data_IF_740802594459
#
_entry.id   IF_740802594459
#
_cell.length_a   1.000
_cell.length_b   1.000
_cell.length_c   1.000
_cell.angle_alpha   90.00
_cell.angle_beta   90.00
_cell.angle_gamma   90.00
#
_symmetry.space_group_name_H-M   'P 1'
#
loop_
_entity.id
_entity.type
_entity.pdbx_description
1 polymer ?
#
# COMPACT_ATOMS: atom_id res chain seq x y z
N UNK A 1 11.14 30.59 -10.65
CA UNK A 1 10.26 30.35 -9.53
C UNK A 1 9.77 28.89 -9.19
N UNK A 2 10.22 28.03 -8.35
CA UNK A 2 10.15 26.63 -8.28
C UNK A 2 8.60 26.58 -7.76
N UNK A 3 7.36 26.06 -8.27
CA UNK A 3 6.40 25.75 -8.25
C UNK A 3 6.62 24.54 -7.09
N UNK A 4 6.66 24.47 -5.85
CA UNK A 4 5.94 23.23 -5.01
C UNK A 4 5.14 22.83 -5.48
N UNK A 5 5.06 21.45 -6.01
CA UNK A 5 3.88 20.44 -6.47
C UNK A 5 3.80 20.46 -4.48
N UNK A 6 2.49 20.71 -4.21
CA UNK A 6 1.67 20.04 -3.28
C UNK A 6 0.98 18.70 -3.53
N UNK A 7 1.73 17.48 -3.14
CA UNK A 7 1.32 16.36 -3.05
C UNK A 7 0.00 16.51 -2.98
N UNK A 8 -0.53 15.59 -4.49
CA UNK A 8 -2.61 15.95 -4.41
C UNK A 8 -3.00 15.62 -2.92
N UNK A 9 -3.45 16.59 -1.95
CA UNK A 9 -4.32 15.65 -1.23
C UNK A 9 -5.30 14.99 -1.49
N UNK A 10 -5.08 13.61 -1.29
CA UNK A 10 -5.97 12.78 -0.65
C UNK A 10 -8.07 12.82 -0.68
N UNK A 11 -8.06 13.35 -1.91
CA UNK A 11 -9.03 13.20 -1.96
C UNK A 11 -9.99 13.41 -3.94
N UNK A 12 -10.32 11.77 -4.09
CA UNK A 12 -10.06 11.57 -5.54
C UNK A 12 -11.22 12.47 -6.26
N UNK A 13 -10.75 13.16 -7.34
CA UNK A 13 -11.88 14.18 -8.12
C UNK A 13 -13.23 13.40 -7.81
N UNK A 14 -13.80 14.43 -7.69
CA UNK A 14 -15.37 13.49 -7.09
C UNK A 14 -16.00 13.58 -8.66
N UNK A 15 -15.78 14.03 -9.87
CA UNK A 15 -16.17 13.50 -10.93
C UNK A 15 -15.80 12.03 -11.61
N UNK A 16 -14.19 11.78 -11.57
CA UNK A 16 -13.89 10.82 -11.55
C UNK A 16 -14.14 9.25 -10.60
N UNK A 17 -15.07 9.26 -9.76
CA UNK A 17 -15.08 8.39 -8.35
C UNK A 17 -14.02 8.80 -7.42
N UNK A 18 -13.79 7.81 -6.58
CA UNK A 18 -13.30 7.71 -5.06
C UNK A 18 -11.99 7.14 -5.93
N UNK A 19 -10.48 7.75 -5.10
CA UNK A 19 -9.20 7.17 -5.66
C UNK A 19 -9.12 5.73 -5.09
N UNK A 20 -9.09 4.67 -6.53
CA UNK A 20 -8.82 3.01 -6.47
C UNK A 20 -7.56 2.70 -5.23
N UNK A 21 -7.44 2.90 -4.06
CA UNK A 21 -6.36 2.59 -3.19
C UNK A 21 -5.51 3.51 -3.10
N UNK A 22 -4.24 3.12 -3.11
CA UNK A 22 -3.02 4.02 -2.61
C UNK A 22 -2.02 3.75 -3.27
N UNK A 23 -0.90 4.66 -3.58
CA UNK A 23 0.14 4.30 -4.33
C UNK A 23 1.34 3.62 -3.45
N UNK A 24 1.78 2.49 -4.32
CA UNK A 24 3.09 1.93 -3.65
C UNK A 24 3.77 2.29 -3.74
N UNK A 25 4.68 2.84 -2.81
CA UNK A 25 6.11 2.91 -3.16
C UNK A 25 6.88 1.90 -2.42
N UNK A 26 7.82 1.50 -3.63
CA UNK A 26 9.12 0.52 -3.72
C UNK A 26 10.43 1.23 -3.73
N UNK A 27 11.06 0.92 -3.63
CA UNK A 27 12.62 1.62 -3.61
C UNK A 27 13.56 1.07 -4.51
N UNK A 28 13.89 1.30 -5.41
CA UNK A 28 14.30 0.46 -6.52
C UNK A 28 15.65 -0.61 -6.11
N UNK A 29 16.30 -0.35 -5.34
CA UNK A 29 17.32 -1.57 -4.59
C UNK A 29 16.62 -2.54 -3.83
N UNK A 30 14.84 -2.69 -4.31
CA UNK A 30 13.92 -4.01 -4.05
C UNK A 30 14.07 -4.22 -2.82
N UNK A 31 14.49 -2.80 -1.72
CA UNK A 31 13.89 -2.61 -0.41
C UNK A 31 15.07 -3.51 0.60
N UNK A 32 16.49 -3.56 0.03
CA UNK A 32 17.95 -4.30 1.23
C UNK A 32 17.96 -3.69 2.24
N UNK A 33 17.79 -4.42 3.30
CA UNK A 33 18.07 -3.82 4.67
C UNK A 33 16.50 -3.32 5.14
N UNK A 34 15.44 -3.46 4.48
CA UNK A 34 14.55 -2.80 5.43
C UNK A 34 13.96 -4.00 6.19
N UNK A 35 13.57 -3.67 7.03
CA UNK A 35 12.34 -4.83 7.77
C UNK A 35 10.77 -4.06 7.76
N UNK A 36 9.96 -5.36 7.05
CA UNK A 36 8.52 -4.26 6.85
C UNK A 36 7.40 -5.12 7.52
N UNK A 37 6.79 -4.53 8.36
CA UNK A 37 5.79 -5.27 8.94
C UNK A 37 4.01 -5.06 7.83
N UNK A 38 3.95 -6.34 8.19
CA UNK A 38 2.82 -6.59 7.34
C UNK A 38 1.76 -6.75 7.51
N UNK A 39 0.47 -6.33 7.44
CA UNK A 39 -0.90 -5.94 8.17
C UNK A 39 -2.19 -5.96 7.17
N UNK A 40 -3.04 -6.03 7.81
CA UNK A 40 -4.12 -6.21 6.82
C UNK A 40 -4.81 -5.26 6.73
N UNK A 41 -5.52 -3.94 5.95
CA UNK A 41 -6.45 -3.18 6.26
C UNK A 41 -7.65 -3.34 6.64
N UNK A 42 -8.43 -2.79 7.45
CA UNK A 42 -9.52 -3.03 7.52
C UNK A 42 -10.12 -1.92 6.74
N UNK A 43 -11.44 -2.66 5.78
CA UNK A 43 -11.85 -2.24 4.80
C UNK A 43 -13.41 -2.90 5.58
N UNK A 44 -14.36 -1.69 4.97
CA UNK A 44 -16.33 -1.45 5.25
C UNK A 44 -16.44 -2.30 4.43
N UNK A 45 -18.02 -2.16 4.86
CA UNK A 45 -18.61 -2.73 3.66
C UNK A 45 -19.38 -2.24 2.25
N UNK A 46 -18.62 -0.55 2.34
CA UNK A 46 -18.57 -0.11 0.83
C UNK A 46 -17.42 0.32 0.64
N UNK A 47 -16.04 -1.06 0.97
CA UNK A 47 -15.15 -1.14 0.22
C UNK A 47 -13.73 0.53 0.43
N UNK A 48 -14.44 1.12 1.36
CA UNK A 48 -13.13 1.79 2.09
C UNK A 48 -12.31 1.15 3.07
N UNK A 49 -11.04 1.87 3.28
CA UNK A 49 -10.37 2.04 4.33
C UNK A 49 -10.55 3.29 5.57
N UNK A 50 -10.02 2.44 6.61
CA UNK A 50 -10.08 4.01 7.29
C UNK A 50 -9.81 5.38 7.00
N UNK A 51 -8.69 5.44 5.98
CA UNK A 51 -8.43 6.82 5.52
C UNK A 51 -9.38 6.98 3.98
N UNK A 52 -10.71 6.64 4.08
CA UNK A 52 -11.56 6.56 2.78
C UNK A 52 -10.71 6.24 1.62
N UNK A 53 -9.91 5.66 1.17
CA UNK A 53 -9.19 5.27 0.10
C UNK A 53 -10.01 4.19 -0.49
N UNK A 54 -10.76 4.05 -1.32
CA UNK A 54 -11.72 3.08 -1.81
C UNK A 54 -10.77 1.72 -2.71
N UNK A 55 -11.29 0.79 -2.12
CA UNK A 55 -10.25 -0.72 -2.67
C UNK A 55 -10.77 -1.58 -3.31
N UNK A 56 -12.63 -1.40 -2.73
CA UNK A 56 -13.45 -2.32 -3.56
C UNK A 56 -13.92 -3.60 -2.55
N UNK A 57 -14.76 -4.57 -2.99
CA UNK A 57 -14.88 -5.83 -2.12
C UNK A 57 -13.96 -7.03 -2.65
N UNK A 58 -13.65 -7.99 -2.41
CA UNK A 58 -13.22 -9.44 -2.52
C UNK A 58 -12.21 -9.27 -1.53
N UNK A 59 -10.69 -9.94 -2.00
CA UNK A 59 -9.95 -10.35 -1.28
C UNK A 59 -9.20 -9.30 0.03
N UNK A 60 -8.56 -9.98 1.13
CA UNK A 60 -7.94 -9.08 1.78
C UNK A 60 -6.98 -7.78 1.14
N UNK A 61 -6.86 -6.73 1.35
CA UNK A 61 -6.04 -5.78 1.11
C UNK A 61 -4.68 -5.62 2.33
N UNK A 62 -3.90 -5.92 2.12
CA UNK A 62 -2.81 -6.35 2.69
C UNK A 62 -2.27 -5.16 2.52
N UNK A 63 -1.12 -4.44 3.65
CA UNK A 63 -0.05 -3.54 3.34
C UNK A 63 1.29 -3.49 4.33
N UNK A 64 2.10 -3.80 3.13
CA UNK A 64 3.70 -3.86 4.20
C UNK A 64 3.95 -2.38 3.96
N UNK A 65 5.18 -2.57 5.37
CA UNK A 65 5.41 -1.03 5.17
C UNK A 65 6.93 -1.15 5.97
N UNK A 66 7.80 -0.40 5.79
CA UNK A 66 9.28 -0.48 7.02
C UNK A 66 8.76 1.17 7.43
N UNK A 67 9.73 0.88 8.97
CA UNK A 67 9.79 2.57 9.82
C UNK A 67 10.06 3.59 9.34
N UNK A 68 10.99 3.51 8.23
CA UNK A 68 11.21 4.72 7.69
C UNK A 68 10.61 5.12 6.33
N UNK A 69 9.23 4.68 6.14
CA UNK A 69 8.48 4.93 4.68
C UNK A 69 9.39 5.15 3.56
N UNK A 70 10.20 4.09 3.67
CA UNK A 70 11.07 3.76 1.91
C UNK A 70 10.12 2.68 1.35
N UNK A 71 9.59 1.90 2.28
CA UNK A 71 8.65 1.02 1.07
C UNK A 71 7.31 1.42 1.36
N UNK A 72 6.18 1.49 1.00
CA UNK A 72 4.71 1.64 1.37
C UNK A 72 3.70 1.04 0.32
N UNK A 73 3.54 -0.46 0.91
CA UNK A 73 3.24 -1.32 -0.36
C UNK A 73 1.62 -1.94 -0.01
N UNK A 74 0.83 -2.29 -1.18
CA UNK A 74 -0.44 -2.36 -0.66
C UNK A 74 -1.15 -3.65 -1.93
N UNK A 75 -1.46 -4.75 -1.41
CA UNK A 75 -1.15 -5.82 -2.63
C UNK A 75 -2.98 -6.40 -2.09
N UNK A 76 -4.00 -7.32 -2.56
CA UNK A 76 -4.71 -8.10 -2.52
C UNK A 76 -4.00 -9.36 -2.40
N UNK A 77 -4.62 -10.60 -1.92
CA UNK A 77 -4.12 -11.64 -1.70
C UNK A 77 -4.74 -12.44 -0.37
N UNK A 78 -5.10 -13.12 -0.57
CA UNK A 78 -6.55 -14.27 0.38
C UNK A 78 -5.86 -14.88 1.64
N UNK A 79 -4.69 -14.97 1.28
CA UNK A 79 -3.69 -15.25 2.54
C UNK A 79 -2.61 -14.33 3.42
N UNK A 80 -1.95 -14.51 4.15
CA UNK A 80 -1.02 -13.52 4.35
C UNK A 80 0.44 -13.96 3.85
N UNK A 81 0.56 -15.11 3.63
CA UNK A 81 2.10 -15.92 3.02
C UNK A 81 1.54 -15.45 1.38
N UNK A 82 0.23 -15.27 0.75
CA UNK A 82 0.11 -14.93 -0.62
C UNK A 82 0.48 -13.46 -0.92
N UNK A 83 0.63 -12.60 0.33
CA UNK A 83 0.69 -11.24 0.51
C UNK A 83 2.22 -11.31 0.32
N UNK A 84 2.83 -11.96 1.08
CA UNK A 84 4.22 -11.90 1.29
C UNK A 84 4.77 -12.20 0.02
N UNK A 85 4.45 -13.46 -0.89
CA UNK A 85 4.57 -13.89 -2.07
C UNK A 85 4.97 -12.67 -3.20
N UNK A 86 3.60 -11.93 -3.21
CA UNK A 86 3.36 -10.69 -3.85
C UNK A 86 4.30 -9.59 -3.47
N UNK A 87 4.53 -9.13 -2.02
CA UNK A 87 5.52 -8.21 -2.05
C UNK A 87 6.84 -9.14 -2.18
N UNK A 88 7.47 -9.49 -1.84
CA UNK A 88 8.39 -10.40 -2.41
C UNK A 88 8.77 -10.25 -3.75
N UNK A 89 8.07 -10.26 -4.45
CA UNK A 89 8.01 -10.39 -6.14
C UNK A 89 8.51 -9.21 -6.57
N UNK A 90 8.09 -7.83 -5.78
CA UNK A 90 8.41 -6.43 -6.20
C UNK A 90 9.56 -5.89 -5.30
N UNK A 91 9.95 -6.36 -3.87
CA UNK A 91 10.71 -5.75 -3.33
C UNK A 91 11.45 -7.09 -2.64
N UNK A 92 12.25 -7.96 -3.58
CA UNK A 92 12.69 -9.24 -3.12
C UNK A 92 13.95 -9.11 -1.82
N UNK A 93 14.52 -8.21 -1.66
CA UNK A 93 15.78 -7.74 -0.50
C UNK A 93 15.17 -7.52 0.84
N UNK A 94 13.81 -7.07 0.98
CA UNK A 94 13.02 -7.11 2.01
C UNK A 94 12.93 -8.35 3.44
N UNK A 95 12.93 -8.00 4.38
CA UNK A 95 12.39 -8.97 5.43
C UNK A 95 11.37 -8.77 6.31
N UNK A 96 10.55 -9.56 6.69
CA UNK A 96 9.34 -9.38 7.54
C UNK A 96 10.03 -9.58 9.29
N UNK A 97 8.82 -8.29 9.51
CA UNK A 97 9.04 -8.64 11.31
C UNK A 97 8.70 -9.54 11.47
N UNK A 98 8.93 -10.21 12.71
CA UNK A 98 8.35 -11.62 13.34
C UNK A 98 7.13 -11.16 13.62
#
# INVERSE_FOLDING_TARGET
>A
MQTKLKPAGWMGDARRGASHGRVNVVPEDGGEGLKVRLSRLRIDGGGYDEGGAYWGLGDPVWWARDDGDRLDMFTRAATRDEAKAAILARAPRVTFWR
#
